data_IF_857626697627
#
_entry.id   IF_857626697627
#
_cell.length_a   1.000
_cell.length_b   1.000
_cell.length_c   1.000
_cell.angle_alpha   90.00
_cell.angle_beta   90.00
_cell.angle_gamma   90.00
#
_symmetry.space_group_name_H-M   'P 1'
#
loop_
_entity.id
_entity.type
_entity.pdbx_description
1 polymer ?
#
# COMPACT_ATOMS: atom_id res chain seq x y z
N UNK A 1 -4.84 27.07 4.73
CA UNK A 1 -4.62 26.82 3.36
C UNK A 1 -5.53 26.15 2.45
N UNK A 2 -6.76 26.84 2.24
CA UNK A 2 -7.18 26.08 1.12
C UNK A 2 -6.86 26.17 -0.07
N UNK A 3 -6.40 24.50 -0.92
CA UNK A 3 -5.42 23.96 -2.00
C UNK A 3 -6.12 24.69 -2.84
N UNK A 4 -5.73 25.90 -4.47
CA UNK A 4 -6.23 26.11 -5.11
C UNK A 4 -5.01 25.02 -6.14
N UNK A 5 -6.14 24.77 -7.11
CA UNK A 5 -5.67 23.79 -8.11
C UNK A 5 -4.23 24.48 -9.30
N UNK A 6 -4.90 25.52 -9.48
CA UNK A 6 -3.97 26.39 -10.31
C UNK A 6 -2.54 26.92 -9.77
N UNK A 7 -2.07 26.48 -8.38
CA UNK A 7 -1.20 26.61 -7.32
C UNK A 7 -0.41 24.98 -7.01
N UNK A 8 -1.11 24.41 -7.74
CA UNK A 8 -0.28 22.89 -7.64
C UNK A 8 1.04 23.15 -8.48
N UNK A 9 2.03 22.73 -7.33
CA UNK A 9 3.55 22.44 -8.14
C UNK A 9 3.57 21.25 -9.09
N UNK A 10 2.76 20.32 -9.05
CA UNK A 10 2.53 19.30 -10.20
C UNK A 10 0.90 19.17 -11.15
N UNK A 11 1.13 18.81 -12.36
CA UNK A 11 0.12 18.37 -12.77
C UNK A 11 -0.93 17.50 -12.29
N UNK A 12 0.06 16.66 -11.84
CA UNK A 12 -1.18 15.44 -11.23
C UNK A 12 -2.19 16.16 -10.35
N UNK A 13 -1.58 16.87 -8.89
CA UNK A 13 -2.77 17.69 -8.09
C UNK A 13 -3.47 18.70 -8.84
N UNK A 14 -3.15 19.37 -10.15
CA UNK A 14 -3.66 20.35 -10.52
C UNK A 14 -4.66 20.11 -11.56
N UNK A 15 -3.61 20.15 -12.65
CA UNK A 15 -4.60 19.88 -13.75
C UNK A 15 -5.20 18.61 -13.85
N UNK A 16 -5.08 17.82 -13.66
CA UNK A 16 -4.85 16.30 -13.71
C UNK A 16 -5.63 15.71 -12.27
N UNK A 17 -5.94 16.57 -11.22
CA UNK A 17 -6.43 15.75 -10.06
C UNK A 17 -7.56 15.16 -9.97
N UNK A 18 -8.19 15.53 -11.12
CA UNK A 18 -9.71 14.59 -11.17
C UNK A 18 -9.47 13.39 -12.02
N UNK A 19 -8.56 13.26 -12.27
CA UNK A 19 -8.39 11.66 -13.14
C UNK A 19 -7.33 11.09 -12.74
N UNK A 20 -6.48 11.55 -11.46
CA UNK A 20 -5.60 10.59 -10.88
C UNK A 20 -6.65 10.19 -9.39
N UNK A 21 -7.73 10.83 -9.30
CA UNK A 21 -8.55 10.82 -7.72
C UNK A 21 -8.28 9.19 -7.06
N UNK A 22 -8.66 8.49 -8.02
CA UNK A 22 -8.53 6.99 -7.29
C UNK A 22 -7.19 6.89 -6.63
N UNK A 23 -6.10 7.07 -7.28
CA UNK A 23 -5.00 7.09 -6.63
C UNK A 23 -4.51 7.43 -5.49
N UNK A 24 -4.99 8.70 -4.85
CA UNK A 24 -5.27 9.24 -3.53
C UNK A 24 -4.83 8.03 -2.30
N UNK A 25 -6.06 7.40 -3.13
CA UNK A 25 -6.35 6.30 -1.62
C UNK A 25 -4.70 5.36 -1.74
N UNK A 26 -3.57 5.40 -2.32
CA UNK A 26 -2.43 4.78 -2.33
C UNK A 26 -1.09 5.81 -2.31
N UNK A 27 -0.95 6.92 -2.78
CA UNK A 27 -0.02 7.82 -2.91
C UNK A 27 -0.15 9.27 -2.25
N UNK A 28 -1.13 9.25 -1.57
CA UNK A 28 -1.33 10.75 -0.16
C UNK A 28 -0.33 10.56 0.79
N UNK A 29 -0.07 11.42 1.68
CA UNK A 29 0.25 11.15 2.93
C UNK A 29 -0.70 10.57 4.13
N UNK A 30 -1.81 10.80 3.42
CA UNK A 30 -2.97 10.23 4.16
C UNK A 30 -3.06 8.41 3.74
N UNK A 31 -2.13 7.92 2.93
CA UNK A 31 -2.69 6.73 2.45
C UNK A 31 -1.29 6.64 2.96
N UNK A 32 -0.10 6.56 3.55
CA UNK A 32 0.65 6.77 3.71
C UNK A 32 0.82 6.12 5.41
N UNK A 33 0.50 7.39 6.12
CA UNK A 33 -0.49 7.01 7.58
C UNK A 33 -1.05 5.98 7.81
N UNK A 34 -2.16 5.88 6.74
CA UNK A 34 -3.01 4.56 7.51
C UNK A 34 -2.69 3.37 7.15
N UNK A 35 -1.46 3.09 5.84
CA UNK A 35 -1.35 2.10 5.62
C UNK A 35 0.46 1.73 7.25
N UNK A 36 0.74 2.73 7.66
CA UNK A 36 1.69 2.79 8.81
C UNK A 36 0.97 2.24 10.12
N UNK A 37 -0.32 2.82 10.15
CA UNK A 37 -1.22 2.33 11.41
C UNK A 37 -1.51 0.97 11.00
N UNK A 38 -1.84 0.22 9.86
CA UNK A 38 -1.69 -1.02 9.41
C UNK A 38 -0.80 -1.92 9.88
N UNK A 39 0.25 -1.86 9.38
CA UNK A 39 1.53 -2.77 9.26
C UNK A 39 1.76 -2.37 10.89
N UNK A 40 1.64 -1.05 11.49
CA UNK A 40 1.59 -1.77 13.18
C UNK A 40 0.67 -2.09 14.10
N UNK A 41 -0.32 -2.12 13.43
CA UNK A 41 -1.67 -2.69 13.84
C UNK A 41 -1.52 -4.24 13.90
N UNK A 42 -1.29 -4.95 12.36
CA UNK A 42 -1.47 -5.89 12.08
C UNK A 42 -0.33 -6.79 12.74
N UNK A 43 1.20 -5.97 13.31
CA UNK A 43 2.04 -6.86 13.84
C UNK A 43 1.98 -6.68 15.52
N UNK A 44 1.19 -5.41 16.32
CA UNK A 44 0.80 -6.02 17.46
C UNK A 44 -0.28 -7.30 17.41
N UNK A 45 -0.97 -7.37 16.53
CA UNK A 45 -1.85 -8.78 16.19
C UNK A 45 -0.68 -10.06 16.44
N UNK A 46 -0.35 -9.84 15.77
CA UNK A 46 0.84 -10.92 14.85
C UNK A 46 1.99 -11.46 16.57
N UNK A 47 2.09 -10.03 17.61
CA UNK A 47 2.79 -10.15 18.88
C UNK A 47 1.84 -10.92 19.65
N UNK A 48 0.53 -10.47 19.49
CA UNK A 48 -0.41 -11.37 20.26
C UNK A 48 -0.77 -12.91 20.09
N UNK A 49 -0.29 -13.54 18.61
CA UNK A 49 -0.68 -14.59 18.12
C UNK A 49 0.41 -15.86 18.73
N UNK A 50 1.98 -14.92 19.12
CA UNK A 50 3.24 -15.84 19.35
C UNK A 50 2.95 -16.38 20.62
N UNK A 51 4.29 -16.87 21.45
CA UNK A 51 3.63 -17.46 22.66
C UNK A 51 4.77 -16.45 23.39
N UNK A 52 4.42 -15.53 23.47
CA UNK A 52 4.76 -13.98 24.42
C UNK A 52 3.98 -14.05 25.82
N UNK A 53 4.55 -14.85 26.63
CA UNK A 53 4.21 -14.55 28.38
C UNK A 53 3.06 -13.20 28.57
N UNK A 54 3.51 -12.62 28.08
CA UNK A 54 2.92 -10.63 28.34
C UNK A 54 1.88 -10.22 27.76
N UNK A 55 1.68 -10.81 26.54
CA UNK A 55 0.39 -11.12 26.05
C UNK A 55 -0.30 -12.01 25.58
N UNK A 56 -0.23 -13.15 26.43
CA UNK A 56 -0.82 -14.45 26.58
C UNK A 56 -2.86 -14.07 27.32
N UNK A 57 -2.84 -12.98 28.45
CA UNK A 57 -3.92 -12.20 28.86
C UNK A 57 -4.59 -11.15 28.40
N UNK A 58 -3.60 -11.07 26.73
CA UNK A 58 -4.27 -9.70 26.23
C UNK A 58 -6.26 -10.06 26.59
N UNK A 59 -6.39 -8.59 26.57
CA UNK A 59 -7.88 -8.03 26.78
C UNK A 59 -8.88 -8.77 27.99
N UNK A 60 -8.30 -9.44 28.47
CA UNK A 60 -8.76 -9.92 30.00
C UNK A 60 -9.08 -8.40 30.99
N UNK A 61 -10.16 -8.43 31.70
CA UNK A 61 -10.44 -7.96 32.03
C UNK A 61 -11.52 -6.68 31.12
N UNK A 62 -11.24 -6.74 29.78
CA UNK A 62 -11.91 -5.37 29.31
C UNK A 62 -13.36 -5.42 28.96
N UNK A 63 -13.79 -6.82 29.44
CA UNK A 63 -15.66 -7.25 28.77
C UNK A 63 -15.56 -7.48 27.50
N UNK A 64 -14.69 -7.53 26.44
CA UNK A 64 -14.58 -7.73 25.22
C UNK A 64 -13.84 -9.11 24.92
N UNK A 65 -14.13 -10.21 23.46
CA UNK A 65 -13.21 -11.33 23.46
C UNK A 65 -12.62 -10.55 22.53
N UNK A 66 -11.01 -11.47 22.18
CA UNK A 66 -9.78 -11.17 21.86
C UNK A 66 -9.92 -10.93 20.08
N UNK A 67 -10.73 -11.43 19.58
CA UNK A 67 -11.08 -11.37 18.37
C UNK A 67 -11.87 -9.92 18.16
N UNK A 68 -12.92 -9.34 18.99
CA UNK A 68 -13.37 -8.13 19.11
C UNK A 68 -12.56 -7.21 19.10
N UNK A 69 -11.61 -7.43 20.01
CA UNK A 69 -10.21 -6.75 20.26
C UNK A 69 -9.52 -6.48 19.10
N UNK A 70 -9.14 -6.79 18.22
CA UNK A 70 -8.21 -7.27 17.46
C UNK A 70 -9.48 -6.68 16.17
N UNK A 71 -10.57 -6.53 15.77
CA UNK A 71 -11.40 -5.97 14.55
C UNK A 71 -11.30 -4.71 15.34
N UNK A 72 -11.28 -4.18 16.26
CA UNK A 72 -11.91 -3.07 16.79
C UNK A 72 -9.84 -1.95 16.75
N UNK A 73 -9.22 -2.93 16.83
CA UNK A 73 -7.70 -2.60 16.34
C UNK A 73 -7.71 -2.15 14.37
N UNK A 74 -8.03 -3.37 13.90
CA UNK A 74 -7.88 -3.01 12.42
C UNK A 74 -8.88 -2.26 11.65
N UNK A 75 -10.08 -2.01 13.02
CA UNK A 75 -10.86 -0.39 12.21
C UNK A 75 -9.72 0.62 12.50
N UNK A 76 -9.37 1.07 12.99
CA UNK A 76 -8.13 2.20 13.30
C UNK A 76 -7.39 2.76 11.74
N UNK A 77 -6.94 1.49 11.08
CA UNK A 77 -7.01 1.66 9.52
C UNK A 77 -7.97 1.62 8.37
N UNK A 78 -9.11 0.83 8.54
CA UNK A 78 -9.43 0.56 7.55
C UNK A 78 -10.57 1.21 7.14
N UNK A 79 -11.34 2.32 8.38
CA UNK A 79 -11.96 3.03 8.67
C UNK A 79 -11.50 4.48 8.83
N UNK A 80 -10.12 4.91 8.64
CA UNK A 80 -9.52 5.74 9.43
C UNK A 80 -9.68 7.10 8.16
N UNK A 81 -10.00 8.50 8.65
CA UNK A 81 -10.51 9.02 8.10
C UNK A 81 -9.41 10.38 8.21
N UNK A 82 -9.66 11.26 6.99
CA UNK A 82 -8.18 12.39 7.21
C UNK A 82 -8.00 13.10 8.11
N UNK A 83 -8.94 13.62 9.26
CA UNK A 83 -9.22 13.66 10.33
C UNK A 83 -8.33 13.08 11.41
N UNK A 84 -8.32 11.83 11.22
CA UNK A 84 -7.29 10.76 11.66
C UNK A 84 -6.10 10.94 12.03
N UNK A 85 -5.52 11.01 10.41
CA UNK A 85 -4.64 11.47 9.93
C UNK A 85 -4.12 12.95 10.63
N UNK A 86 -5.49 13.94 10.34
CA UNK A 86 -4.56 15.09 11.10
C UNK A 86 -4.24 14.84 12.47
N UNK A 87 -4.47 14.32 13.17
CA UNK A 87 -4.27 13.83 14.88
C UNK A 87 -2.82 13.30 14.78
N UNK A 88 -2.89 12.13 14.13
CA UNK A 88 -1.39 11.66 13.57
C UNK A 88 -0.29 13.16 13.32
N UNK A 89 -0.31 13.64 12.09
CA UNK A 89 0.09 14.99 11.83
C UNK A 89 0.42 15.92 12.90
N UNK A 90 -0.72 15.96 14.11
CA UNK A 90 -0.28 17.11 15.24
C UNK A 90 0.28 16.28 16.15
N UNK A 91 -0.02 15.19 16.48
CA UNK A 91 1.18 14.55 17.40
C UNK A 91 2.80 14.74 16.79
N UNK A 92 3.08 14.43 15.10
CA UNK A 92 4.13 14.48 14.53
C UNK A 92 4.98 15.91 15.38
N UNK A 93 4.21 17.07 15.38
CA UNK A 93 4.83 18.12 15.55
C UNK A 93 5.21 18.55 16.38
N UNK A 94 4.62 17.92 17.90
CA UNK A 94 5.20 17.99 19.04
C UNK A 94 6.91 16.82 19.29
N UNK A 95 6.57 15.72 18.59
CA UNK A 95 7.27 14.37 18.32
C UNK A 95 8.66 14.87 17.81
N UNK A 96 8.34 15.09 16.42
CA UNK A 96 9.28 16.00 15.38
C UNK A 96 9.72 14.57 15.04
N UNK A 97 8.53 13.58 14.69
CA UNK A 97 8.90 12.24 14.49
C UNK A 97 7.90 11.17 13.69
N UNK A 98 7.60 11.43 12.52
CA UNK A 98 6.58 10.52 11.31
C UNK A 98 5.66 9.33 12.50
N UNK A 99 6.94 8.33 12.34
CA UNK A 99 6.49 6.80 12.78
C UNK A 99 6.56 7.46 14.06
N UNK A 100 6.76 7.56 15.00
CA UNK A 100 6.84 7.81 16.21
C UNK A 100 4.88 8.13 16.66
N UNK A 101 4.57 9.53 15.93
CA UNK A 101 3.49 9.94 15.84
C UNK A 101 2.52 9.16 16.11
N UNK A 102 2.67 7.83 14.72
CA UNK A 102 1.82 7.18 14.36
C UNK A 102 1.32 5.88 15.67
N UNK A 103 2.50 5.09 16.29
CA UNK A 103 2.95 4.85 17.41
C UNK A 103 1.86 5.34 18.80
N UNK A 104 2.23 6.52 18.89
CA UNK A 104 1.39 7.50 20.00
C UNK A 104 -0.59 7.21 19.77
N UNK A 105 -0.75 7.88 18.44
CA UNK A 105 -1.95 7.06 17.75
C UNK A 105 -2.25 6.48 18.52
N UNK A 106 -1.76 5.21 18.21
CA UNK A 106 -2.05 4.17 18.49
C UNK A 106 -1.94 3.76 19.84
N UNK A 107 -1.34 4.08 20.56
CA UNK A 107 -1.30 4.22 22.27
C UNK A 107 -2.41 4.56 22.70
N UNK A 108 -2.49 6.29 22.15
CA UNK A 108 -4.04 6.71 22.39
C UNK A 108 -4.80 5.98 22.24
N UNK A 109 -5.86 5.17 21.50
CA UNK A 109 -6.26 4.28 20.90
C UNK A 109 -6.46 2.95 21.73
N UNK A 110 -5.68 2.60 22.33
CA UNK A 110 -5.72 1.75 23.03
C UNK A 110 -6.05 1.84 24.78
N UNK A 111 -5.99 3.13 25.03
CA UNK A 111 -6.41 3.83 25.85
C UNK A 111 -8.12 3.98 26.26
N UNK A 112 -8.55 4.52 24.89
CA UNK A 112 -10.31 4.35 24.35
C UNK A 112 -10.25 3.05 24.93
N UNK A 113 -10.06 1.95 24.57
CA UNK A 113 -10.36 0.80 24.52
C UNK A 113 -10.29 -0.02 25.58
N UNK A 114 -9.41 0.25 26.62
CA UNK A 114 -9.29 0.13 28.15
C UNK A 114 -7.99 -0.69 27.76
N UNK A 115 -7.25 -0.91 26.86
CA UNK A 115 -6.15 -1.94 26.63
C UNK A 115 -4.79 -1.36 26.77
N UNK A 116 -4.63 0.00 27.54
CA UNK A 116 -3.37 0.69 28.21
C UNK A 116 -1.74 -0.63 28.48
N UNK A 117 -2.64 -1.37 29.31
CA UNK A 117 -1.77 -2.45 29.62
C UNK A 117 -0.82 -2.96 28.77
N UNK A 118 -0.97 -3.25 27.87
CA UNK A 118 -0.37 -3.64 26.63
C UNK A 118 0.44 -3.10 25.70
N UNK A 119 0.37 -1.32 25.95
CA UNK A 119 0.65 -0.35 24.78
C UNK A 119 2.02 -0.27 24.67
N UNK A 120 2.45 -1.11 25.33
CA UNK A 120 4.50 -0.59 25.05
C UNK A 120 4.78 -1.90 23.99
N UNK A 121 3.63 -2.67 23.38
CA UNK A 121 3.87 -3.56 22.33
C UNK A 121 4.12 -3.22 21.47
N UNK A 122 3.00 -1.51 21.01
CA UNK A 122 3.48 -0.99 19.90
C UNK A 122 4.76 -0.80 19.54
N UNK A 123 5.00 -1.58 18.00
CA UNK A 123 6.42 -0.86 17.91
C UNK A 123 7.43 -1.68 18.60
N UNK A 124 7.06 -2.59 18.95
CA UNK A 124 8.09 -3.79 20.31
C UNK A 124 9.15 -3.80 19.52
N UNK A 125 10.39 -3.39 20.02
CA UNK A 125 11.79 -4.03 18.57
C UNK A 125 12.39 -3.64 17.08
N UNK A 126 11.24 -2.88 17.04
CA UNK A 126 10.85 -2.39 15.77
C UNK A 126 11.69 -1.01 15.49
N UNK A 127 12.04 -0.34 14.39
CA UNK A 127 12.31 0.40 14.08
C UNK A 127 11.81 0.99 12.77
N UNK A 128 11.34 2.58 12.48
CA UNK A 128 10.74 3.16 11.32
C UNK A 128 10.86 2.81 10.13
N UNK A 129 11.83 2.13 9.76
CA UNK A 129 12.40 1.20 8.49
C UNK A 129 11.75 0.44 7.78
N UNK A 130 10.97 -0.58 9.34
CA UNK A 130 10.42 -1.57 9.37
C UNK A 130 9.06 -1.63 8.65
N UNK A 131 8.41 0.02 9.19
CA UNK A 131 7.09 0.20 9.43
C UNK A 131 7.19 0.82 7.51
N UNK A 132 8.43 1.80 7.31
CA UNK A 132 8.22 2.20 5.91
C UNK A 132 8.15 1.24 4.93
N UNK A 133 9.37 0.15 4.90
CA UNK A 133 9.71 -0.71 3.94
C UNK A 133 8.73 -2.07 3.68
N UNK A 134 7.80 -2.35 4.88
CA UNK A 134 6.49 -2.40 4.51
C UNK A 134 5.54 -1.69 4.28
N UNK A 135 5.22 -0.63 4.69
CA UNK A 135 4.06 0.20 3.90
C UNK A 135 4.37 0.57 2.82
N UNK A 136 5.39 1.15 2.19
CA UNK A 136 5.45 1.93 0.66
C UNK A 136 5.41 0.32 -0.38
N UNK A 137 5.88 -0.61 -0.37
CA UNK A 137 5.81 -1.76 -1.21
C UNK A 137 4.23 -2.16 -1.33
N UNK A 138 3.38 -2.24 0.00
CA UNK A 138 2.12 -2.61 0.06
C UNK A 138 1.24 -1.40 -0.93
N UNK A 139 1.65 -0.15 -0.46
CA UNK A 139 0.76 0.76 -1.21
C UNK A 139 0.72 0.41 -2.98
N UNK A 140 2.29 0.46 -3.07
CA UNK A 140 2.57 0.08 -4.41
C UNK A 140 1.54 -0.81 -4.90
N UNK A 141 2.03 -2.09 -4.38
CA UNK A 141 1.39 -3.30 -4.97
C UNK A 141 -0.32 -3.14 -5.44
N UNK A 142 -0.65 -2.25 -4.33
CA UNK A 142 -2.06 -2.10 -3.91
C UNK A 142 -2.79 -1.63 -5.16
N UNK A 143 -1.95 -0.25 -5.36
CA UNK A 143 -2.16 0.67 -6.22
C UNK A 143 -1.82 0.18 -8.05
N UNK A 144 -0.98 -0.83 -7.86
CA UNK A 144 -0.56 -1.70 -9.57
C UNK A 144 -1.96 -2.40 -9.87
N UNK A 145 -2.26 -3.12 -8.66
CA UNK A 145 -3.16 -4.25 -8.51
C UNK A 145 -4.63 -3.99 -9.21
N UNK A 146 -4.97 -3.01 -8.28
CA UNK A 146 -6.53 -2.08 -8.36
C UNK A 146 -6.86 -1.40 -9.27
N UNK A 147 -5.88 -0.79 -9.82
CA UNK A 147 -5.71 0.80 -10.76
C UNK A 147 -5.17 0.36 -12.21
N UNK A 148 -3.78 0.33 -12.19
CA UNK A 148 -2.78 -0.09 -12.77
C UNK A 148 -3.58 -1.02 -14.38
N UNK A 149 -3.04 -2.14 -13.40
CA UNK A 149 -3.53 -3.39 -13.98
C UNK A 149 -5.15 -3.69 -14.74
N UNK A 150 -5.60 -3.39 -14.37
CA UNK A 150 -6.80 -3.21 -14.56
C UNK A 150 -7.25 -2.28 -16.29
N UNK A 151 -6.37 -0.73 -15.71
CA UNK A 151 -6.62 0.24 -16.79
C UNK A 151 -5.96 -0.56 -18.24
N UNK A 152 -4.38 -1.29 -17.93
CA UNK A 152 -4.09 -1.71 -18.84
C UNK A 152 -4.59 -2.87 -19.71
N UNK A 153 -5.02 -3.66 -19.49
CA UNK A 153 -6.10 -4.78 -19.65
C UNK A 153 -7.63 -4.10 -20.42
N UNK A 154 -7.83 -3.36 -19.70
CA UNK A 154 -9.19 -2.40 -20.46
C UNK A 154 -8.47 -1.83 -22.16
N UNK A 155 -7.25 -1.47 -22.07
CA UNK A 155 -6.44 -0.83 -23.32
C UNK A 155 -6.30 -2.67 -24.41
N UNK A 156 -5.48 -3.59 -23.71
CA UNK A 156 -5.51 -4.83 -24.23
C UNK A 156 -6.89 -5.35 -24.94
N UNK A 157 -7.59 -5.25 -24.29
CA UNK A 157 -9.20 -5.41 -24.43
C UNK A 157 -9.82 -4.87 -25.93
N UNK A 158 -9.62 -3.64 -26.09
CA UNK A 158 -9.88 -2.82 -26.76
C UNK A 158 -8.88 -2.77 -28.16
N UNK A 159 -7.72 -3.00 -28.07
CA UNK A 159 -7.14 -3.42 -29.37
C UNK A 159 -7.29 -4.70 -30.10
N UNK A 160 -7.65 -5.65 -28.93
CA UNK A 160 -7.81 -6.85 -29.59
C UNK A 160 -9.34 -7.10 -30.12
N UNK A 161 -10.01 -6.13 -29.74
CA UNK A 161 -11.20 -5.91 -30.50
C UNK A 161 -10.98 -5.21 -32.07
N UNK A 162 -10.49 -4.06 -31.98
CA UNK A 162 -9.66 -3.51 -33.21
C UNK A 162 -8.96 -4.59 -34.10
N UNK A 163 -8.18 -5.30 -33.88
CA UNK A 163 -7.64 -6.70 -34.35
C UNK A 163 -8.22 -7.96 -34.93
N UNK A 164 -9.08 -8.06 -34.48
CA UNK A 164 -10.51 -9.07 -35.01
C UNK A 164 -11.46 -8.36 -35.67
N UNK A 165 -12.01 -6.76 -35.51
CA UNK A 165 -12.77 -6.01 -36.50
C UNK A 165 -11.71 -5.80 -37.92
N UNK A 166 -10.10 -5.65 -37.71
CA UNK A 166 -9.67 -5.01 -39.12
C UNK A 166 -8.97 -6.15 -39.64
N UNK A 167 -9.11 -7.53 -39.11
CA UNK A 167 -8.47 -8.78 -39.67
C UNK A 167 -8.24 -9.20 -40.95
N UNK A 168 -9.45 -8.55 -41.72
CA UNK A 168 -9.27 -8.78 -43.09
C UNK A 168 -9.12 -7.28 -43.96
N UNK A 169 -8.73 -6.13 -43.35
CA UNK A 169 -8.83 -5.41 -43.80
C UNK A 169 -7.30 -5.32 -44.65
N UNK A 170 -7.13 -5.15 -45.90
CA UNK A 170 -5.83 -5.04 -46.64
C UNK A 170 -4.80 -3.49 -46.35
N UNK A 171 -3.71 -3.64 -45.90
CA UNK A 171 -3.06 -2.35 -45.84
C UNK A 171 -1.60 -2.71 -46.62
N UNK A 172 -1.54 -1.28 -47.07
CA UNK A 172 0.01 -1.22 -47.50
C UNK A 172 1.44 -1.04 -46.35
N UNK A 173 1.74 -1.33 -46.11
CA UNK A 173 3.02 -1.50 -45.76
C UNK A 173 4.40 -0.33 -45.99
N UNK A 174 4.93 0.49 -44.86
CA UNK A 174 5.55 1.14 -45.84
C UNK A 174 6.77 0.90 -44.91
N UNK A 175 8.25 0.74 -45.42
CA UNK A 175 9.56 0.91 -44.75
C UNK A 175 10.21 2.25 -45.13
N UNK A 176 11.18 2.81 -44.59
CA UNK A 176 11.64 4.20 -45.02
C UNK A 176 10.70 5.48 -45.99
N UNK A 177 9.74 5.08 -45.28
CA UNK A 177 8.23 6.31 -46.30
C UNK A 177 8.15 5.66 -47.52
N UNK A 178 8.58 4.58 -48.12
CA UNK A 178 8.44 3.80 -49.10
C UNK A 178 7.55 2.75 -49.24
N UNK A 179 6.63 2.36 -50.15
CA UNK A 179 5.68 1.42 -50.60
C UNK A 179 6.61 0.16 -49.89
N UNK A 180 5.73 -1.13 -49.28
CA UNK A 180 6.70 -2.48 -48.89
C UNK A 180 5.59 -3.53 -49.70
N UNK A 181 5.49 -4.09 -48.93
CA UNK A 181 4.90 -6.02 -49.06
C UNK A 181 3.22 -5.34 -48.45
N UNK A 182 2.53 -6.29 -48.92
CA UNK A 182 0.91 -5.55 -48.30
C UNK A 182 0.94 -6.58 -47.08
N UNK A 183 0.12 -6.04 -46.09
CA UNK A 183 -0.39 -6.50 -44.86
C UNK A 183 -1.81 -6.40 -44.71
N UNK A 184 -1.99 -6.67 -43.62
CA UNK A 184 -3.29 -6.28 -42.85
C UNK A 184 -3.27 -5.26 -41.90
N UNK A 185 -4.32 -5.03 -41.44
CA UNK A 185 -4.48 -3.29 -40.39
C UNK A 185 -4.73 -4.36 -39.31
N UNK A 186 -5.34 -5.25 -39.15
CA UNK A 186 -5.01 -5.97 -37.62
C UNK A 186 -4.10 -6.83 -37.66
N UNK A 187 -3.23 -7.28 -37.98
CA UNK A 187 -2.19 -7.66 -38.12
C UNK A 187 -1.21 -6.82 -37.58
N UNK A 188 -1.61 -5.23 -37.99
CA UNK A 188 -0.34 -4.25 -37.73
C UNK A 188 -0.66 -4.37 -35.98
N UNK A 189 -2.29 -3.97 -35.64
CA UNK A 189 -2.61 -3.71 -33.89
C UNK A 189 -1.96 -4.67 -33.27
N UNK A 190 -2.08 -6.21 -33.53
CA UNK A 190 -1.67 -6.70 -33.08
C UNK A 190 -0.41 -7.25 -32.49
N UNK A 191 0.73 -6.62 -33.21
CA UNK A 191 1.90 -6.58 -32.61
C UNK A 191 2.05 -5.70 -31.03
N UNK A 192 0.72 -4.53 -31.23
CA UNK A 192 0.96 -4.06 -30.21
C UNK A 192 0.23 -4.88 -29.38
N UNK A 193 -0.69 -5.27 -29.42
CA UNK A 193 -1.86 -6.13 -28.40
C UNK A 193 -0.66 -7.69 -28.30
N UNK A 194 0.24 -8.14 -28.28
CA UNK A 194 1.45 -9.07 -28.18
C UNK A 194 2.15 -8.44 -27.24
N UNK A 195 2.79 -7.16 -27.81
CA UNK A 195 3.84 -6.67 -26.85
C UNK A 195 3.53 -6.19 -25.13
N UNK A 196 1.85 -5.73 -25.36
CA UNK A 196 1.37 -5.33 -24.34
C UNK A 196 0.87 -6.15 -23.21
N UNK A 197 0.94 -7.43 -23.52
CA UNK A 197 0.77 -8.93 -23.36
C UNK A 197 2.13 -9.41 -22.29
N UNK A 198 3.08 -9.54 -23.24
CA UNK A 198 3.86 -9.52 -23.00
C UNK A 198 4.93 -8.96 -21.83
N UNK A 199 4.72 -7.25 -21.85
CA UNK A 199 4.99 -6.69 -20.72
C UNK A 199 4.12 -6.97 -19.49
N UNK A 200 2.78 -7.33 -19.97
CA UNK A 200 2.26 -7.64 -18.59
C UNK A 200 2.48 -8.88 -17.89
N UNK A 201 2.69 -9.84 -18.52
CA UNK A 201 3.01 -11.08 -17.81
C UNK A 201 4.27 -10.90 -17.17
N UNK A 202 5.58 -9.95 -17.80
CA UNK A 202 6.63 -10.22 -16.99
C UNK A 202 6.42 -8.85 -15.99
N UNK A 203 5.70 -8.09 -15.93
CA UNK A 203 5.02 -7.77 -14.86
C UNK A 203 4.35 -8.16 -13.71
N UNK A 204 3.95 -8.97 -14.10
CA UNK A 204 3.14 -10.68 -12.98
C UNK A 204 4.18 -11.19 -12.19
N UNK A 205 5.42 -10.78 -12.18
CA UNK A 205 6.17 -12.01 -12.33
C UNK A 205 7.07 -11.30 -10.65
N UNK A 206 6.82 -10.02 -10.88
CA UNK A 206 7.55 -9.22 -10.01
C UNK A 206 7.43 -9.28 -8.77
N UNK A 207 8.27 -9.31 -7.62
CA UNK A 207 8.02 -9.90 -6.12
C UNK A 207 7.93 -8.33 -5.28
N UNK A 208 7.49 -8.40 -4.31
CA UNK A 208 7.11 -7.18 -3.72
C UNK A 208 7.93 -7.19 -2.25
N UNK A 209 9.03 -7.21 -2.02
CA UNK A 209 10.49 -7.47 -0.92
C UNK A 209 9.93 -6.29 -0.13
N UNK A 210 9.89 -6.86 1.45
CA UNK A 210 9.83 -5.74 2.61
C UNK A 210 11.12 -6.08 3.21
N UNK A 211 11.51 -5.15 4.10
CA UNK A 211 11.84 -5.55 5.44
C UNK A 211 11.46 -5.28 6.62
N UNK A 212 11.74 -6.10 7.72
CA UNK A 212 11.36 -6.39 9.06
C UNK A 212 12.12 -6.90 9.78
N UNK A 213 12.76 -6.62 10.67
CA UNK A 213 13.82 -7.41 11.42
C UNK A 213 14.45 -6.27 12.43
N UNK A 214 13.99 -4.94 13.00
CA UNK A 214 14.44 -4.20 13.30
C UNK A 214 15.76 -3.35 12.81
N UNK A 215 16.66 -2.30 13.40
CA UNK A 215 17.60 -1.42 13.48
C UNK A 215 18.46 -2.17 12.78
N UNK A 216 19.00 -3.30 12.73
CA UNK A 216 19.59 -4.27 11.89
C UNK A 216 19.58 -5.20 11.05
N UNK A 217 18.42 -5.42 11.31
CA UNK A 217 18.17 -6.24 10.61
C UNK A 217 18.00 -8.11 11.36
N UNK A 218 18.01 -8.06 12.74
CA UNK A 218 18.81 -9.23 12.87
C UNK A 218 18.29 -9.91 13.59
N UNK A 219 16.46 -8.57 14.00
CA UNK A 219 15.70 -8.90 15.52
C UNK A 219 16.54 -8.87 16.79
N UNK A 220 17.20 -7.83 16.89
CA UNK A 220 18.43 -7.92 18.43
C UNK A 220 17.59 -7.89 19.35
N UNK A 221 16.59 -6.98 19.33
CA UNK A 221 15.69 -6.18 20.42
C UNK A 221 14.98 -7.05 20.92
N UNK A 222 14.06 -7.86 19.78
CA UNK A 222 13.45 -9.09 19.82
C UNK A 222 14.36 -10.32 20.64
N UNK A 223 15.41 -10.84 19.84
CA UNK A 223 16.15 -11.71 20.53
C UNK A 223 17.00 -11.37 22.49
N UNK A 224 16.99 -10.29 22.72
CA UNK A 224 17.69 -10.00 24.06
C UNK A 224 16.22 -9.63 25.17
N UNK A 225 15.10 -9.30 24.60
CA UNK A 225 13.92 -9.22 25.39
C UNK A 225 13.27 -10.56 25.81
N UNK A 226 13.51 -11.52 24.40
CA UNK A 226 12.96 -12.73 24.33
C UNK A 226 13.20 -13.63 23.79
N UNK A 227 14.15 -14.13 24.43
CA UNK A 227 15.75 -15.59 24.01
C UNK A 227 14.87 -16.28 23.47
N UNK A 228 13.80 -16.91 23.98
CA UNK A 228 13.70 -18.27 24.07
C UNK A 228 12.17 -18.65 22.20
N UNK A 229 12.07 -17.10 22.02
CA UNK A 229 11.05 -16.76 20.84
C UNK A 229 11.74 -17.06 19.74
N UNK A 230 11.04 -17.51 19.13
CA UNK A 230 11.56 -17.85 17.29
C UNK A 230 11.00 -17.34 16.60
N UNK A 231 11.80 -16.32 16.59
CA UNK A 231 11.56 -14.68 16.01
C UNK A 231 11.49 -14.78 14.26
#
# INVERSE_FOLDING_TARGET
MDFHSLLAVSPIDGRYAAKTASLRQYFSEFALIRNRVRVEVEYFITLCEIPLPQLADFGEGTGMSRDELFTRLRQLYQSMTPEDAQKVKDIEKITNHDVKAVEYFIKENFKALGISRWQEFVHFGLTSQDINNTSQPLMLKEALENEYIPALKEVISILSADVEAWKDVPMLARTHGQPATPTRLGKEFQVFVSRLEEQLRQFGQLTWPAKFGGATGNMNAHKVAFPDIDW
#
